data_IF_783803956255
#
_entry.id   IF_783803956255
#
_cell.length_a   1.000
_cell.length_b   1.000
_cell.length_c   1.000
_cell.angle_alpha   90.00
_cell.angle_beta   90.00
_cell.angle_gamma   90.00
#
_symmetry.space_group_name_H-M   'P 1'
#
loop_
_entity.id
_entity.type
_entity.pdbx_description
1 polymer ?
#
# COMPACT_ATOMS: atom_id res chain seq x y z
N UNK A 1 39.40 16.32 -3.03
CA UNK A 1 38.27 15.43 -3.12
C UNK A 1 36.89 15.86 -3.00
N UNK A 2 36.35 15.88 -4.21
CA UNK A 2 34.69 16.33 -4.14
C UNK A 2 33.45 15.64 -5.24
N UNK A 3 34.47 14.34 -5.80
CA UNK A 3 33.21 13.66 -6.36
C UNK A 3 32.67 12.37 -6.34
N UNK A 4 32.73 12.15 -4.94
CA UNK A 4 31.96 10.93 -4.38
C UNK A 4 30.88 11.72 -3.81
N UNK A 5 31.02 13.09 -3.47
CA UNK A 5 29.78 13.59 -3.00
C UNK A 5 28.06 13.92 -3.40
N UNK A 6 28.40 13.99 -4.92
CA UNK A 6 27.71 14.11 -5.67
C UNK A 6 26.67 12.99 -5.61
N UNK A 7 27.30 12.01 -6.00
CA UNK A 7 26.81 10.52 -6.67
C UNK A 7 25.94 10.09 -5.26
N UNK A 8 26.70 10.31 -3.88
CA UNK A 8 25.71 9.96 -2.90
C UNK A 8 24.41 10.79 -2.07
N UNK A 9 24.99 12.00 -2.95
CA UNK A 9 23.06 13.15 -2.66
C UNK A 9 22.30 12.41 -3.37
N UNK A 10 22.46 12.03 -4.96
CA UNK A 10 21.41 11.77 -5.52
C UNK A 10 20.78 10.11 -5.08
N UNK A 11 22.25 9.11 -4.20
CA UNK A 11 21.60 7.97 -3.72
C UNK A 11 20.85 8.19 -2.43
N UNK A 12 21.16 9.29 -1.65
CA UNK A 12 20.39 9.54 -0.49
C UNK A 12 18.75 10.41 -1.20
N UNK A 13 18.96 11.26 -1.98
CA UNK A 13 17.07 11.44 -2.46
C UNK A 13 16.74 10.22 -2.99
N UNK A 14 17.00 8.97 -3.33
CA UNK A 14 16.54 8.37 -4.42
C UNK A 14 15.89 7.24 -3.25
N UNK A 15 16.65 7.51 -1.87
CA UNK A 15 16.25 6.29 -1.04
C UNK A 15 15.20 7.18 0.28
N UNK A 16 15.14 8.52 0.66
CA UNK A 16 14.07 9.25 0.44
C UNK A 16 12.77 9.22 0.07
N UNK A 17 13.03 9.53 -1.57
CA UNK A 17 11.27 8.80 -2.26
C UNK A 17 11.38 7.43 -2.42
N UNK A 18 11.82 6.37 -2.06
CA UNK A 18 11.61 5.59 -2.19
C UNK A 18 10.32 5.35 -0.66
N UNK A 19 11.03 5.46 0.68
CA UNK A 19 10.52 5.52 1.81
C UNK A 19 9.18 6.75 1.94
N UNK A 20 9.09 7.69 1.49
CA UNK A 20 8.39 8.71 0.67
C UNK A 20 7.04 8.22 0.38
N UNK A 21 6.89 7.72 -1.28
CA UNK A 21 6.05 6.60 -1.54
C UNK A 21 5.94 5.10 -1.33
N UNK A 22 6.63 4.51 -0.46
CA UNK A 22 5.81 3.85 0.66
C UNK A 22 4.82 4.05 1.78
N UNK A 23 5.59 4.67 2.17
CA UNK A 23 4.34 5.85 3.24
C UNK A 23 2.89 6.05 2.69
N UNK A 24 3.14 6.91 1.69
CA UNK A 24 1.88 7.08 0.73
C UNK A 24 0.92 5.65 0.37
N UNK A 25 2.29 4.41 0.15
CA UNK A 25 1.09 3.44 0.03
C UNK A 25 0.40 2.71 1.41
N UNK A 26 1.04 2.93 2.20
CA UNK A 26 0.94 2.61 3.58
C UNK A 26 -0.49 3.11 4.18
N UNK A 27 -0.59 4.38 3.63
CA UNK A 27 -1.73 4.98 4.04
C UNK A 27 -2.92 4.76 3.24
N UNK A 28 -2.73 4.65 2.14
CA UNK A 28 -3.62 4.24 0.77
C UNK A 28 -4.21 2.97 1.67
N UNK A 29 -3.26 2.00 1.24
CA UNK A 29 -3.98 0.78 2.38
C UNK A 29 -5.04 0.35 3.43
N UNK A 30 -4.41 1.40 4.32
CA UNK A 30 -5.04 1.80 5.46
C UNK A 30 -6.17 1.83 5.24
N UNK A 31 -6.58 3.49 4.48
CA UNK A 31 -7.77 4.25 3.97
C UNK A 31 -8.71 3.06 3.18
N UNK A 32 -7.89 2.25 2.42
CA UNK A 32 -8.84 1.16 1.96
C UNK A 32 -9.30 -0.37 2.88
N UNK A 33 -8.70 -0.51 4.04
CA UNK A 33 -9.13 -1.41 5.40
C UNK A 33 -10.10 -0.79 5.91
N UNK A 34 -9.97 0.49 6.51
CA UNK A 34 -10.84 1.14 7.40
C UNK A 34 -12.27 1.43 6.14
N UNK A 35 -11.98 1.65 5.44
CA UNK A 35 -13.65 1.61 4.39
C UNK A 35 -14.24 0.06 4.10
N UNK A 36 -13.64 -1.27 3.79
CA UNK A 36 -13.57 -2.35 3.79
C UNK A 36 -14.36 -3.20 5.29
N UNK A 37 -13.85 -2.41 6.37
CA UNK A 37 -14.42 -2.72 7.55
C UNK A 37 -15.84 -2.13 7.63
N UNK A 38 -15.76 -0.78 7.62
CA UNK A 38 -17.15 0.04 7.45
C UNK A 38 -18.12 -0.99 6.16
N UNK A 39 -17.84 -1.50 5.28
CA UNK A 39 -18.48 -2.04 4.42
C UNK A 39 -19.18 -3.39 5.31
N UNK A 40 -18.35 -3.99 5.58
CA UNK A 40 -18.84 -5.43 6.55
C UNK A 40 -19.44 -4.83 7.74
N UNK A 41 -19.71 -4.01 8.67
CA UNK A 41 -19.94 -3.51 9.39
C UNK A 41 -21.72 -3.24 8.47
N UNK A 42 -22.08 -2.20 7.79
CA UNK A 42 -22.93 -2.45 6.71
C UNK A 42 -23.94 -3.73 6.41
N UNK A 43 -23.13 -4.62 6.18
CA UNK A 43 -23.52 -5.88 5.77
C UNK A 43 -24.05 -6.66 6.47
N UNK A 44 -23.55 -6.56 7.88
CA UNK A 44 -24.10 -7.15 9.38
C UNK A 44 -25.57 -6.98 9.67
N UNK A 45 -25.49 -5.28 9.78
CA UNK A 45 -26.22 -4.31 9.86
C UNK A 45 -28.06 -4.78 9.33
N UNK A 46 -27.38 -4.50 7.87
CA UNK A 46 -28.51 -5.07 7.16
C UNK A 46 -29.11 -6.53 7.25
N UNK A 47 -28.13 -7.81 7.56
CA UNK A 47 -28.34 -8.82 7.62
C UNK A 47 -29.32 -9.31 9.10
N UNK A 48 -28.69 -8.29 10.40
CA UNK A 48 -29.64 -8.28 11.16
C UNK A 48 -31.06 -7.61 10.98
N UNK A 49 -31.09 -6.75 10.07
CA UNK A 49 -32.69 -6.04 9.97
C UNK A 49 -33.58 -7.16 8.67
N UNK A 50 -32.76 -8.04 8.15
CA UNK A 50 -33.34 -9.12 7.31
C UNK A 50 -34.00 -9.94 8.01
N UNK A 51 -33.11 -10.37 9.35
CA UNK A 51 -33.32 -11.68 9.81
C UNK A 51 -34.61 -10.82 10.60
N UNK A 52 -34.36 -10.04 11.28
CA UNK A 52 -35.67 -8.85 12.01
C UNK A 52 -36.76 -9.42 10.76
N UNK A 53 -36.93 -8.53 9.95
CA UNK A 53 -38.16 -8.76 9.28
C UNK A 53 -38.51 -9.74 9.05
N UNK A 54 -37.46 -10.86 8.61
CA UNK A 54 -38.37 -12.53 8.12
C UNK A 54 -38.93 -12.89 9.88
N UNK A 55 -38.36 -12.90 10.82
CA UNK A 55 -38.57 -13.71 12.25
C UNK A 55 -40.27 -12.93 12.41
N UNK A 56 -40.67 -11.71 12.15
CA UNK A 56 -41.35 -10.83 12.50
C UNK A 56 -42.30 -10.90 11.58
N UNK A 57 -42.33 -10.71 10.57
CA UNK A 57 -43.26 -11.30 9.30
C UNK A 57 -43.89 -12.93 9.76
N UNK A 58 -42.79 -13.95 10.08
CA UNK A 58 -43.05 -15.15 10.32
C UNK A 58 -44.35 -15.41 11.69
N UNK A 59 -43.83 -14.82 12.83
CA UNK A 59 -44.78 -14.35 13.79
C UNK A 59 -46.40 -13.87 13.33
N UNK A 60 -46.16 -12.65 12.48
CA UNK A 60 -47.41 -12.12 12.06
C UNK A 60 -48.17 -12.96 10.88
N UNK A 61 -47.87 -13.56 10.43
CA UNK A 61 -48.43 -14.37 9.51
C UNK A 61 -48.77 -15.72 10.31
N UNK A 62 -48.53 -16.63 11.61
CA UNK A 62 -48.73 -16.90 12.33
C UNK A 62 -49.67 -16.96 12.88
N UNK A 63 -49.88 -15.51 13.59
CA UNK A 63 -50.71 -14.86 13.93
C UNK A 63 -52.08 -14.70 13.47
N UNK A 64 -51.80 -14.14 12.13
CA UNK A 64 -53.01 -14.12 11.33
C UNK A 64 -53.79 -15.19 10.51
N UNK A 65 -52.49 -16.37 10.68
CA UNK A 65 -53.49 -17.60 10.40
C UNK A 65 -54.19 -18.37 11.44
N UNK A 66 -53.70 -18.06 12.71
CA UNK A 66 -54.62 -18.22 13.96
C UNK A 66 -55.86 -17.29 14.26
N UNK A 67 -56.24 -16.43 13.61
CA UNK A 67 -57.16 -15.13 14.06
C UNK A 67 -57.09 -14.56 14.51
N UNK A 68 -56.03 -14.75 15.30
CA UNK A 68 -56.04 -13.53 16.72
C UNK A 68 -55.73 -12.20 16.48
N UNK A 69 -55.17 -11.68 15.36
CA UNK A 69 -55.36 -9.96 15.01
C UNK A 69 -56.14 -9.49 14.62
N UNK A 70 -56.50 -8.27 15.01
CA UNK A 70 -57.40 -7.39 14.80
C UNK A 70 -56.93 -6.76 13.48
N UNK A 71 -58.14 -6.35 12.69
CA UNK A 71 -57.53 -4.96 11.33
C UNK A 71 -56.94 -3.99 11.72
N UNK A 72 -57.01 -3.56 12.98
CA UNK A 72 -56.06 -2.22 13.39
C UNK A 72 -54.91 -2.83 13.79
N UNK A 73 -54.53 -4.03 14.28
CA UNK A 73 -53.11 -4.22 14.97
C UNK A 73 -52.39 -4.86 13.66
N UNK A 74 -52.96 -6.17 12.52
CA UNK A 74 -52.55 -6.28 11.36
C UNK A 74 -52.13 -4.94 10.54
N UNK A 75 -52.88 -3.71 10.16
CA UNK A 75 -52.10 -2.77 9.90
C UNK A 75 -50.82 -2.31 10.14
N UNK A 76 -50.75 -1.93 12.22
CA UNK A 76 -50.10 -1.73 12.19
C UNK A 76 -48.29 -2.66 12.27
N UNK A 77 -48.66 -3.38 12.28
CA UNK A 77 -47.53 -5.04 12.29
C UNK A 77 -47.12 -4.66 10.62
N UNK A 78 -48.05 -4.51 9.60
CA UNK A 78 -47.60 -4.34 8.05
C UNK A 78 -46.84 -2.88 8.05
N UNK A 79 -47.03 -2.13 9.00
CA UNK A 79 -46.57 -0.39 8.88
C UNK A 79 -45.04 -0.68 9.09
N UNK A 80 -45.09 -1.47 10.63
CA UNK A 80 -43.68 -1.95 11.17
C UNK A 80 -42.70 -2.68 10.03
N UNK A 81 -43.31 -3.90 9.45
CA UNK A 81 -42.35 -4.46 8.42
C UNK A 81 -41.80 -3.58 7.67
N UNK A 82 -42.87 -2.42 6.79
CA UNK A 82 -42.36 -1.83 5.72
C UNK A 82 -41.71 -0.64 6.26
N UNK A 83 -41.34 -0.39 7.46
CA UNK A 83 -40.28 0.37 7.47
C UNK A 83 -38.65 -0.52 8.16
N UNK A 84 -39.18 -1.58 8.55
CA UNK A 84 -37.47 -2.54 8.43
C UNK A 84 -37.10 -2.82 6.74
N UNK A 85 -38.10 -3.03 6.03
CA UNK A 85 -38.01 -3.01 4.52
C UNK A 85 -37.21 -2.03 3.94
N UNK A 86 -37.84 -0.85 4.49
CA UNK A 86 -37.24 0.07 4.22
C UNK A 86 -35.84 0.64 4.54
N UNK A 87 -35.69 0.18 5.60
CA UNK A 87 -34.10 0.44 6.56
C UNK A 87 -33.49 -0.75 6.07
N UNK A 88 -33.48 -1.32 5.52
CA UNK A 88 -32.77 -2.59 4.53
C UNK A 88 -32.50 -2.24 2.95
N UNK A 89 -33.22 -1.13 2.24
CA UNK A 89 -32.84 -0.72 1.29
C UNK A 89 -31.88 0.51 1.71
N UNK A 90 -31.95 1.18 2.53
CA UNK A 90 -31.26 2.22 2.83
C UNK A 90 -30.01 1.56 3.00
N UNK A 91 -29.53 0.93 3.68
CA UNK A 91 -28.59 -0.02 4.37
C UNK A 91 -27.84 -0.87 2.74
N UNK A 92 -28.68 -1.31 2.08
CA UNK A 92 -28.27 -1.50 0.67
C UNK A 92 -27.37 -0.66 -0.13
N UNK A 93 -28.46 0.65 -0.06
CA UNK A 93 -27.87 2.12 -1.05
C UNK A 93 -26.14 2.24 -0.24
N UNK A 94 -26.35 2.63 1.37
CA UNK A 94 -25.10 2.85 1.96
C UNK A 94 -24.25 1.66 1.72
N UNK A 95 -24.02 0.32 1.18
CA UNK A 95 -23.04 -0.35 1.20
C UNK A 95 -23.02 -0.27 -0.29
N UNK A 96 -23.95 -0.02 -1.53
CA UNK A 96 -23.42 0.21 -2.79
C UNK A 96 -22.28 1.17 -3.01
N UNK A 97 -22.94 2.42 -2.14
CA UNK A 97 -21.93 3.86 -2.01
C UNK A 97 -20.60 3.22 -1.53
N UNK A 98 -20.80 2.42 -0.52
CA UNK A 98 -19.28 2.42 0.25
C UNK A 98 -18.37 1.26 -0.77
N UNK A 99 -19.03 0.32 -1.50
CA UNK A 99 -18.65 -0.94 -2.03
C UNK A 99 -17.71 0.11 -4.06
N UNK A 100 -18.25 1.00 -4.26
CA UNK A 100 -17.85 2.06 -5.16
C UNK A 100 -16.91 2.71 -4.44
N UNK A 101 -16.48 3.50 -3.34
CA UNK A 101 -15.65 3.83 -2.69
C UNK A 101 -14.38 3.18 -2.64
N UNK A 102 -14.40 1.63 -2.10
CA UNK A 102 -13.58 0.73 -2.03
C UNK A 102 -12.78 0.42 -3.06
N UNK A 103 -13.91 0.73 -4.30
CA UNK A 103 -12.98 -0.25 -5.72
C UNK A 103 -12.02 1.16 -6.14
N UNK A 104 -12.68 2.44 -5.81
CA UNK A 104 -11.86 3.67 -6.12
C UNK A 104 -10.26 3.83 -5.07
N UNK A 105 -10.73 3.28 -3.94
CA UNK A 105 -9.30 3.19 -2.67
C UNK A 105 -8.04 2.07 -3.54
N UNK A 106 -8.90 1.07 -3.80
CA UNK A 106 -8.21 -0.14 -4.43
C UNK A 106 -7.21 0.41 -5.76
N UNK A 107 -8.24 0.69 -6.59
CA UNK A 107 -7.21 1.66 -7.91
C UNK A 107 -6.28 2.44 -7.21
N UNK A 108 -6.22 3.33 -6.34
CA UNK A 108 -5.48 4.28 -5.80
C UNK A 108 -4.44 3.59 -5.26
N UNK A 109 -4.64 2.54 -4.41
CA UNK A 109 -3.39 1.78 -3.46
C UNK A 109 -2.41 0.90 -4.71
N UNK A 110 -2.97 0.49 -5.93
CA UNK A 110 -2.55 -0.08 -7.29
C UNK A 110 -1.90 0.90 -7.99
N UNK A 111 -2.02 2.24 -8.27
CA UNK A 111 -1.17 3.40 -8.38
C UNK A 111 -0.16 3.70 -7.43
N UNK A 112 -0.26 3.71 -6.35
CA UNK A 112 0.70 3.95 -5.18
C UNK A 112 1.96 2.95 -4.82
N UNK A 113 1.64 1.64 -5.33
CA UNK A 113 2.16 0.54 -5.32
C UNK A 113 3.08 0.38 -7.00
N UNK A 114 2.81 1.08 -7.90
CA UNK A 114 3.42 1.25 -8.76
C UNK A 114 4.54 2.21 -8.66
N UNK A 115 3.93 3.23 -8.08
CA UNK A 115 4.57 4.52 -7.42
C UNK A 115 5.95 4.11 -6.94
N UNK A 116 5.64 3.20 -5.92
CA UNK A 116 6.49 2.98 -4.82
C UNK A 116 7.93 1.72 -5.66
N UNK A 117 7.30 0.59 -6.28
CA UNK A 117 7.94 -0.38 -7.47
C UNK A 117 9.20 0.85 -8.04
N UNK A 118 8.49 1.97 -8.62
CA UNK A 118 9.40 2.56 -9.54
C UNK A 118 10.56 3.28 -8.84
N UNK A 119 10.08 3.60 -8.10
CA UNK A 119 11.33 4.60 -6.19
C UNK A 119 11.85 3.35 -6.67
N UNK A 120 11.46 2.44 -6.02
CA UNK A 120 12.59 1.37 -5.27
C UNK A 120 13.34 0.64 -6.38
N UNK A 121 12.92 0.40 -7.43
CA UNK A 121 13.78 0.01 -8.52
C UNK A 121 14.50 0.99 -8.60
N UNK A 122 14.94 2.17 -8.95
CA UNK A 122 15.29 3.12 -9.07
C UNK A 122 16.81 3.41 -8.12
N UNK A 123 15.91 3.18 -6.79
CA UNK A 123 16.81 3.49 -5.49
C UNK A 123 17.62 2.68 -5.44
N UNK A 124 17.49 1.09 -5.95
CA UNK A 124 18.63 -0.22 -6.22
C UNK A 124 19.29 0.22 -7.24
N UNK A 125 19.15 0.46 -8.40
CA UNK A 125 20.01 0.56 -9.72
C UNK A 125 21.00 1.77 -9.35
N UNK A 126 20.60 2.59 -8.54
CA UNK A 126 21.59 3.71 -7.93
C UNK A 126 22.37 2.94 -6.73
N UNK A 127 22.26 2.24 -5.72
CA UNK A 127 22.84 1.64 -4.86
C UNK A 127 23.81 0.43 -5.78
N UNK A 128 23.72 -0.20 -6.52
CA UNK A 128 24.48 -1.15 -7.68
C UNK A 128 25.39 -0.30 -8.46
N UNK A 129 25.13 1.05 -8.85
CA UNK A 129 25.77 1.90 -9.37
C UNK A 129 26.76 2.49 -8.36
N UNK A 130 26.66 2.74 -7.37
CA UNK A 130 27.74 3.03 -5.80
C UNK A 130 28.41 2.23 -6.30
N UNK A 131 28.37 0.52 -5.70
CA UNK A 131 29.14 -0.68 -5.40
C UNK A 131 30.33 -1.02 -6.66
N UNK A 132 29.58 -0.63 -8.02
CA UNK A 132 30.74 -0.49 -9.36
C UNK A 132 31.31 0.82 -9.29
N UNK A 133 30.68 1.51 -8.56
CA UNK A 133 31.74 2.88 -8.41
C UNK A 133 32.98 2.50 -7.61
N UNK A 134 32.62 2.04 -6.77
CA UNK A 134 33.29 2.25 -5.70
C UNK A 134 34.45 0.57 -5.97
N UNK A 135 34.05 -0.26 -6.88
CA UNK A 135 35.04 -1.57 -7.36
C UNK A 135 35.75 -0.92 -8.46
N UNK A 136 35.39 0.66 -9.08
CA UNK A 136 36.17 0.86 -10.25
C UNK A 136 37.41 1.75 -9.54
N UNK A 137 37.17 2.39 -8.42
CA UNK A 137 38.01 3.35 -7.77
C UNK A 137 39.14 2.20 -7.56
N UNK A 138 38.41 1.39 -6.50
CA UNK A 138 39.45 0.21 -5.54
C UNK A 138 40.37 -0.28 -7.19
N UNK A 139 39.73 -0.57 -8.03
CA UNK A 139 40.90 -1.19 -9.64
C UNK A 139 41.96 -0.04 -9.70
N UNK A 140 41.52 1.09 -9.87
CA UNK A 140 42.03 2.46 -10.22
C UNK A 140 43.33 2.63 -9.27
N UNK A 141 43.19 2.60 -7.89
CA UNK A 141 44.07 2.64 -6.92
C UNK A 141 45.29 1.81 -7.08
N UNK A 142 44.55 0.56 -7.02
CA UNK A 142 45.74 -0.25 -7.67
C UNK A 142 46.62 -0.58 -9.06
N UNK A 143 46.21 0.10 -9.67
CA UNK A 143 46.82 0.59 -10.89
C UNK A 143 47.75 1.58 -10.96
N UNK A 144 47.53 2.44 -9.77
CA UNK A 144 48.22 3.47 -9.79
C UNK A 144 49.56 3.36 -8.75
N UNK A 145 49.22 2.44 -7.85
CA UNK A 145 50.13 1.63 -7.00
C UNK A 145 50.99 0.62 -7.41
N UNK A 146 50.82 0.03 -8.89
CA UNK A 146 51.83 -0.77 -9.80
C UNK A 146 52.66 -0.25 -10.40
N UNK A 147 52.27 1.13 -11.01
CA UNK A 147 53.26 2.36 -11.53
C UNK A 147 53.94 2.58 -11.03
N UNK A 148 53.48 3.11 -9.76
CA UNK A 148 54.70 3.63 -8.43
C UNK A 148 55.43 2.95 -7.63
N UNK A 149 55.45 1.91 -7.72
CA UNK A 149 56.20 0.62 -7.86
C UNK A 149 57.28 -0.07 -9.13
N UNK A 150 56.64 0.15 -10.05
CA UNK A 150 57.53 0.08 -10.87
C UNK A 150 58.60 1.04 -11.31
N UNK A 151 58.18 2.15 -11.18
CA UNK A 151 58.31 3.80 -11.09
C UNK A 151 60.22 3.71 -10.13
N UNK A 152 59.35 3.00 -8.92
CA UNK A 152 60.70 2.80 -7.77
C UNK A 152 61.91 1.45 -8.15
N UNK A 153 60.89 0.71 -8.71
CA UNK A 153 61.95 -0.07 -9.24
C UNK A 153 62.94 -0.17 -10.11
N UNK A 154 62.76 0.56 -11.05
CA UNK A 154 63.45 1.54 -11.97
C UNK A 154 64.66 2.31 -11.65
N UNK A 155 63.92 3.35 -10.83
CA UNK A 155 65.22 4.42 -9.46
C UNK A 155 66.03 3.07 -9.18
N UNK A 156 65.65 2.57 -8.21
CA UNK A 156 66.90 1.68 -7.39
C UNK A 156 67.73 0.97 -8.32
N UNK A 157 67.49 0.15 -9.90
CA UNK A 157 68.33 0.21 -10.40
C UNK A 157 69.15 0.89 -11.35
N UNK A 158 68.43 2.00 -11.86
CA UNK A 158 69.34 2.99 -12.24
C UNK A 158 70.08 3.92 -11.04
N UNK A 159 70.10 3.74 -9.85
CA UNK A 159 71.31 3.85 -9.06
C UNK A 159 72.00 2.84 -8.64
N UNK A 160 72.16 1.47 -8.55
CA UNK A 160 72.82 0.65 -8.64
C UNK A 160 73.70 0.76 -9.53
N UNK A 161 73.28 0.55 -10.99
CA UNK A 161 73.77 0.65 -12.44
C UNK A 161 74.75 2.30 -12.67
N UNK A 162 74.28 2.99 -11.29
CA UNK A 162 75.49 4.43 -11.61
C UNK A 162 76.25 4.65 -10.30
N UNK A 163 76.40 3.22 -9.70
CA UNK A 163 77.37 3.33 -8.44
C UNK A 163 78.65 2.38 -8.78
N UNK A 164 78.77 2.32 -9.70
CA UNK A 164 80.10 1.73 -10.27
C UNK A 164 80.67 2.94 -10.47
#
# INVERSE_FOLDING_TARGET
MKQGFKFQTVLDQKKHGAGDALKELEQARLKCEEYEANYNTLLEEKKQLSDLLMNRSDEFYSMLLAGVVTGVQAKDKCIFLQRIKSDIKAKQQEMEDSSRQIMQLKEEVLLKEKEYFIARTEQKKYEFLKEHWVHLLKIKQVKVQERELDEIAILIHSRNDSGT
#
